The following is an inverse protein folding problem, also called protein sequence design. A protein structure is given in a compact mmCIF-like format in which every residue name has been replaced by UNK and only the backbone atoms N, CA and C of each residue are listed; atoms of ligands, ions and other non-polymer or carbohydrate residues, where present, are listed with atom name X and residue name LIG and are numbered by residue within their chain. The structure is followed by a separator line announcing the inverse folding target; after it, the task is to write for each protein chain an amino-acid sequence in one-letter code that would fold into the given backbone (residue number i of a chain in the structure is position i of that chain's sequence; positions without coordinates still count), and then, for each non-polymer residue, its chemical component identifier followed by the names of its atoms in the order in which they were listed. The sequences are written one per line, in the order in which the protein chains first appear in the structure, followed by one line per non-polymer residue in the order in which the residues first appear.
data_IF_816914821240
#
_entry.id   IF_816914821240
#
_cell.length_a   1.000
_cell.length_b   1.000
_cell.length_c   1.000
_cell.angle_alpha   90.00
_cell.angle_beta   90.00
_cell.angle_gamma   90.00
#
_symmetry.space_group_name_H-M   'P 1'
#
loop_
_entity.id
_entity.type
_entity.pdbx_description
1 polymer ?
#
# COMPACT_ATOMS: atom_id res chain seq x y z
N UNK A 1 10.63 5.25 -14.47
CA UNK A 1 11.01 5.81 -12.72
C UNK A 1 9.79 5.66 -12.12
N UNK A 2 9.84 5.78 -10.90
CA UNK A 2 8.83 5.68 -9.94
C UNK A 2 8.12 7.19 -9.95
N UNK A 3 6.98 7.44 -9.90
CA UNK A 3 6.04 8.23 -9.42
C UNK A 3 5.22 8.49 -8.89
N UNK A 4 5.46 9.50 -7.45
CA UNK A 4 4.79 9.49 -6.26
C UNK A 4 3.56 10.51 -6.23
N UNK A 5 3.80 11.36 -7.28
CA UNK A 5 2.41 12.49 -7.27
C UNK A 5 1.55 10.97 -7.83
N UNK A 6 1.07 10.15 -8.15
CA UNK A 6 0.48 9.33 -7.74
C UNK A 6 -0.19 8.84 -6.99
N UNK A 7 -1.35 9.16 -6.22
CA UNK A 7 -1.35 8.50 -4.78
C UNK A 7 -1.30 6.82 -4.22
N UNK A 8 -1.29 5.98 -5.32
CA UNK A 8 -1.41 4.79 -5.76
C UNK A 8 0.23 4.37 -5.37
N UNK A 9 1.07 4.58 -5.94
CA UNK A 9 2.52 4.36 -5.81
C UNK A 9 2.70 5.06 -4.48
N UNK A 10 2.14 5.98 -4.10
CA UNK A 10 2.54 6.79 -2.59
C UNK A 10 2.09 5.58 -1.27
N UNK A 11 0.94 5.12 -1.61
CA UNK A 11 0.12 4.42 -0.91
C UNK A 11 1.06 3.04 -0.96
N UNK A 12 1.50 2.75 -1.53
CA UNK A 12 1.72 1.16 -2.21
C UNK A 12 3.36 0.88 -1.11
N UNK A 13 4.04 2.09 -1.53
CA UNK A 13 5.29 2.71 -0.88
C UNK A 13 5.74 2.72 0.74
N UNK A 14 4.49 3.83 0.79
CA UNK A 14 4.65 3.81 2.30
C UNK A 14 4.13 2.87 3.16
N UNK A 15 3.03 1.75 3.21
CA UNK A 15 2.77 0.79 3.30
C UNK A 15 3.91 -0.18 3.55
N UNK A 16 4.48 -0.50 2.45
CA UNK A 16 5.69 -1.40 2.18
C UNK A 16 6.91 -0.82 3.20
N UNK A 17 7.19 0.69 3.39
CA UNK A 17 7.88 0.77 4.33
C UNK A 17 7.89 1.30 5.73
N UNK A 18 6.28 1.14 6.66
CA UNK A 18 5.36 1.15 7.68
C UNK A 18 6.08 -0.02 8.08
N UNK A 19 6.13 -1.13 7.46
CA UNK A 19 5.87 -2.54 7.39
C UNK A 19 7.64 -3.25 7.40
N UNK A 20 8.34 -2.86 6.68
CA UNK A 20 9.96 -3.30 6.76
C UNK A 20 10.63 -2.34 7.96
N UNK A 21 10.42 -0.73 8.58
CA UNK A 21 10.67 -0.38 9.21
C UNK A 21 10.34 -1.00 10.71
N UNK A 22 9.01 -1.21 10.64
CA UNK A 22 8.61 -1.74 12.23
C UNK A 22 8.77 -3.43 12.15
N UNK A 23 9.95 -4.08 11.61
CA UNK A 23 10.09 -5.03 11.66
C UNK A 23 8.64 -5.98 12.31
N UNK A 24 8.08 -6.15 11.23
CA UNK A 24 6.63 -7.33 11.58
C UNK A 24 7.29 -8.71 11.74
N UNK A 25 7.58 -9.19 12.67
CA UNK A 25 7.70 -10.35 12.72
C UNK A 25 6.49 -11.14 13.25
N UNK A 26 6.23 -11.89 12.16
CA UNK A 26 4.96 -12.76 12.51
C UNK A 26 5.21 -13.48 12.95
N UNK A 27 5.18 -14.02 14.69
CA UNK A 27 5.54 -15.44 14.82
C UNK A 27 4.32 -16.19 15.03
N UNK A 28 4.08 -17.10 14.33
CA UNK A 28 3.18 -18.50 14.55
C UNK A 28 3.47 -19.21 14.41
N UNK A 29 3.24 -20.02 15.93
CA UNK A 29 3.67 -21.60 16.38
C UNK A 29 5.01 -21.82 15.99
N UNK A 30 5.83 -21.36 15.88
CA UNK A 30 7.41 -22.04 15.84
C UNK A 30 8.27 -21.25 14.59
N UNK A 31 7.28 -21.10 13.90
CA UNK A 31 7.89 -20.12 12.32
C UNK A 31 7.83 -18.72 12.44
N UNK A 32 8.97 -18.30 12.57
CA UNK A 32 8.98 -17.06 12.05
C UNK A 32 9.38 -16.31 10.64
N UNK A 33 8.31 -15.53 10.39
CA UNK A 33 8.28 -14.75 9.17
C UNK A 33 9.11 -13.58 9.19
N UNK A 34 9.82 -13.29 9.04
CA UNK A 34 10.33 -12.01 8.63
C UNK A 34 9.74 -10.52 8.21
N UNK A 35 9.59 -9.85 8.60
CA UNK A 35 8.80 -8.28 8.13
C UNK A 35 8.90 -8.04 6.62
N UNK A 36 10.02 -8.23 6.18
CA UNK A 36 10.84 -8.08 4.59
C UNK A 36 9.73 -8.97 3.84
N UNK A 37 9.47 -10.48 4.37
CA UNK A 37 8.73 -11.42 3.46
C UNK A 37 7.05 -10.70 3.77
N UNK A 38 6.26 -10.28 4.96
CA UNK A 38 4.91 -10.13 4.77
C UNK A 38 4.76 -8.83 4.01
N UNK A 39 6.02 -7.48 4.14
CA UNK A 39 5.98 -6.72 3.94
C UNK A 39 5.97 -6.41 1.86
N UNK A 40 6.53 -7.83 1.34
CA UNK A 40 6.58 -8.01 0.11
C UNK A 40 5.12 -8.85 -0.48
N UNK A 41 4.58 -9.39 0.24
CA UNK A 41 3.64 -10.02 0.25
C UNK A 41 2.05 -8.93 -0.07
N UNK A 42 2.05 -8.00 1.07
CA UNK A 42 1.42 -7.18 1.55
C UNK A 42 1.58 -6.06 0.14
N UNK A 43 2.72 -5.27 -0.41
CA UNK A 43 3.16 -4.60 -1.67
C UNK A 43 2.46 -5.34 -2.35
N UNK A 44 2.58 -6.77 -3.21
CA UNK A 44 2.07 -7.43 -4.49
C UNK A 44 0.16 -7.32 -4.15
N UNK A 45 -0.14 -7.71 -2.57
CA UNK A 45 -1.08 -7.79 -2.64
C UNK A 45 -1.97 -6.12 -2.73
N UNK A 46 -1.97 -5.25 -2.10
CA UNK A 46 -2.16 -3.73 -2.20
C UNK A 46 -1.70 -3.07 -3.54
N UNK A 47 -0.96 -3.70 -4.69
CA UNK A 47 -0.96 -3.39 -6.29
C UNK A 47 -1.93 -3.71 -6.81
N UNK A 48 -2.59 -5.25 -6.85
CA UNK A 48 -3.76 -5.60 -7.09
C UNK A 48 -4.62 -5.16 -6.52
N UNK A 49 -5.45 -5.14 -5.05
CA UNK A 49 -6.37 -4.59 -4.82
C UNK A 49 -6.60 -2.92 -4.88
N UNK A 50 -5.87 -1.99 -5.10
CA UNK A 50 -5.77 -0.70 -5.13
C UNK A 50 -6.12 -0.17 -6.51
N UNK A 51 -7.18 0.66 -6.82
CA UNK A 51 -7.91 1.01 -7.79
C UNK A 51 -6.82 2.51 -8.21
N UNK A 52 -6.50 2.77 -9.26
CA UNK A 52 -5.85 3.64 -10.30
C UNK A 52 -6.30 4.84 -9.88
N UNK A 53 -7.56 5.03 -9.26
CA UNK A 53 -8.16 6.73 -9.24
C UNK A 53 -8.34 6.30 -8.05
N UNK A 54 -8.27 7.44 -6.96
CA UNK A 54 -8.59 7.62 -5.41
C UNK A 54 -10.11 7.88 -5.48
N UNK A 55 -10.86 7.16 -4.84
CA UNK A 55 -12.34 8.12 -4.78
C UNK A 55 -12.82 8.91 -4.56
N UNK A 56 -11.65 9.59 -3.87
CA UNK A 56 -12.13 11.09 -3.55
C UNK A 56 -11.53 12.24 -4.18
N UNK A 57 -11.12 11.61 -5.66
CA UNK A 57 -11.31 12.14 -6.76
C UNK A 57 -12.03 12.11 -7.70
N UNK A 58 -12.85 11.23 -7.86
CA UNK A 58 -14.19 10.90 -8.61
C UNK A 58 -15.34 11.94 -7.47
N UNK A 59 -15.06 12.02 -6.69
CA UNK A 59 -16.22 12.98 -5.45
C UNK A 59 -16.09 14.02 -5.71
N UNK A 60 -14.54 14.58 -6.00
CA UNK A 60 -14.19 16.22 -6.03
C UNK A 60 -14.87 16.83 -7.38
N UNK A 61 -14.31 15.85 -8.42
CA UNK A 61 -14.96 16.60 -9.74
C UNK A 61 -16.72 16.10 -9.65
N UNK A 62 -17.13 15.26 -9.56
CA UNK A 62 -18.40 15.44 -9.05
C UNK A 62 -19.63 16.46 -8.54
N UNK A 63 -18.72 16.93 -7.78
CA UNK A 63 -19.29 18.49 -7.12
C UNK A 63 -19.24 19.36 -7.39
N UNK A 64 -17.93 19.76 -8.16
CA UNK A 64 -17.56 20.91 -9.52
C UNK A 64 -18.55 20.95 -10.36
N UNK A 65 -19.10 20.19 -10.58
CA UNK A 65 -20.60 19.71 -11.56
C UNK A 65 -21.93 19.76 -11.14
N UNK A 66 -22.24 20.58 -9.90
CA UNK A 66 -23.27 20.82 -9.55
C UNK A 66 -23.40 22.16 -8.97
#
# INVERSE_FOLDING_TARGET
KVNFDQKRNLMIASTILVIGIGNASLQFSGYQFSGLALATVIGIFLNFVLPEHAANEEEAEKNDLI
#
